data_IF_978462863021
#
_entry.id   IF_978462863021
#
_cell.length_a   1.000
_cell.length_b   1.000
_cell.length_c   1.000
_cell.angle_alpha   90.00
_cell.angle_beta   90.00
_cell.angle_gamma   90.00
#
_symmetry.space_group_name_H-M   'P 1'
#
loop_
_entity.id
_entity.type
_entity.pdbx_description
1 polymer ?
#
# COMPACT_ATOMS: atom_id res chain seq x y z
N UNK A 1 16.40 0.12 3.79
CA UNK A 1 17.10 0.75 2.38
C UNK A 1 16.28 2.18 2.05
N UNK A 2 15.27 1.84 1.48
CA UNK A 2 14.29 2.62 0.52
C UNK A 2 14.66 4.22 1.76
N UNK A 3 14.38 4.01 3.24
CA UNK A 3 14.58 5.66 3.28
C UNK A 3 16.16 5.78 3.46
N UNK A 4 16.64 5.39 2.93
CA UNK A 4 18.19 5.64 2.88
C UNK A 4 18.15 6.30 1.49
N UNK A 5 17.67 5.89 0.79
CA UNK A 5 17.52 6.68 -0.27
C UNK A 5 16.84 7.56 -0.59
N UNK A 6 16.15 8.42 0.38
CA UNK A 6 15.53 8.98 0.32
C UNK A 6 13.92 9.14 0.05
N UNK A 7 13.56 7.87 -0.09
CA UNK A 7 12.14 7.37 -1.00
C UNK A 7 11.24 7.52 1.09
N UNK A 8 10.11 8.05 0.20
CA UNK A 8 8.75 8.26 1.40
C UNK A 8 8.03 6.73 1.22
N UNK A 9 7.99 6.34 2.25
CA UNK A 9 7.56 4.93 2.50
C UNK A 9 5.90 5.07 3.03
N UNK A 10 5.00 4.30 2.35
CA UNK A 10 3.46 3.83 2.65
C UNK A 10 3.12 2.58 2.88
N UNK A 11 2.16 1.97 3.73
CA UNK A 11 1.46 0.85 3.97
C UNK A 11 0.07 1.17 3.71
N UNK A 12 -1.01 0.83 2.74
CA UNK A 12 -2.11 0.67 3.04
C UNK A 12 -3.00 -0.77 2.81
N UNK A 13 -3.30 -0.74 3.84
CA UNK A 13 -4.18 -2.10 4.12
C UNK A 13 -5.93 -2.31 4.00
N UNK A 14 -6.47 -3.62 3.33
CA UNK A 14 -7.66 -3.65 3.77
C UNK A 14 -7.89 -4.08 5.42
N UNK A 15 -7.11 -4.61 5.88
CA UNK A 15 -7.23 -5.08 7.22
C UNK A 15 -7.39 -3.62 8.26
N UNK A 16 -6.64 -3.69 9.37
CA UNK A 16 -7.12 -3.08 10.37
C UNK A 16 -5.80 -2.12 10.93
N UNK A 17 -6.26 -1.03 11.61
CA UNK A 17 -5.30 -0.12 12.17
C UNK A 17 -4.19 -0.94 13.20
N UNK A 18 -4.94 -1.43 13.85
CA UNK A 18 -4.31 -2.38 14.79
C UNK A 18 -3.06 -2.96 14.35
N UNK A 19 -2.54 -3.64 13.52
CA UNK A 19 -1.72 -4.05 12.58
C UNK A 19 -0.66 -3.29 12.04
N UNK A 20 -1.83 -2.55 10.98
CA UNK A 20 -0.89 -1.25 9.88
C UNK A 20 -0.06 -0.64 10.84
N UNK A 21 -0.43 0.20 12.20
CA UNK A 21 0.03 1.06 13.02
C UNK A 21 1.40 0.30 13.98
N UNK A 22 1.18 -0.97 13.72
CA UNK A 22 2.63 -1.75 14.58
C UNK A 22 3.68 -1.60 13.25
N UNK A 23 3.27 -2.05 11.82
CA UNK A 23 4.13 -2.49 11.00
C UNK A 23 4.66 -0.91 10.75
N UNK A 24 3.72 0.24 10.77
CA UNK A 24 4.55 1.58 10.77
C UNK A 24 5.58 1.49 11.82
N UNK A 25 5.30 1.39 12.93
CA UNK A 25 6.60 1.88 13.99
C UNK A 25 7.56 0.95 13.51
N UNK A 26 7.32 -0.73 13.61
CA UNK A 26 8.40 -1.10 13.43
C UNK A 26 9.21 -1.26 12.35
N UNK A 27 8.81 -0.73 11.14
CA UNK A 27 9.18 -0.80 10.09
C UNK A 27 9.94 0.46 9.65
N UNK A 28 9.28 1.89 10.56
CA UNK A 28 9.29 2.95 10.51
C UNK A 28 9.35 3.84 8.80
N UNK A 29 7.51 3.12 8.29
CA UNK A 29 6.73 3.64 7.20
C UNK A 29 6.43 4.56 7.61
N UNK A 30 6.50 5.95 6.46
CA UNK A 30 5.85 7.21 6.96
C UNK A 30 4.72 7.60 6.68
N UNK A 31 4.05 6.49 6.25
CA UNK A 31 2.59 6.68 6.19
C UNK A 31 2.09 5.41 6.59
N UNK A 32 0.50 5.38 7.01
CA UNK A 32 -0.23 4.11 6.98
C UNK A 32 -1.39 4.69 7.24
N UNK A 33 -2.22 3.24 6.00
CA UNK A 33 -3.62 3.51 6.21
C UNK A 33 -4.08 2.23 6.22
N UNK A 34 -5.62 2.02 6.87
CA UNK A 34 -6.24 0.64 6.77
C UNK A 34 -7.63 1.22 7.29
N UNK A 35 -8.41 0.38 7.74
CA UNK A 35 -10.24 -0.07 8.36
C UNK A 35 -9.56 0.58 9.78
N UNK A 36 -10.56 1.24 10.50
CA UNK A 36 -10.15 1.65 11.86
C UNK A 36 -11.83 0.77 13.03
N UNK A 37 -11.33 -0.44 13.30
CA UNK A 37 -12.20 -1.05 14.41
C UNK A 37 -13.02 0.20 15.13
N UNK A 38 -14.40 -0.14 15.86
CA UNK A 38 -14.82 0.43 16.67
C UNK A 38 -15.07 -0.07 17.93
N UNK A 39 -14.19 0.72 19.03
CA UNK A 39 -14.30 0.41 20.18
C UNK A 39 -14.57 0.76 21.35
N UNK A 40 -15.97 0.59 22.07
CA UNK A 40 -16.79 0.96 22.87
C UNK A 40 -16.02 0.03 24.57
N UNK A 41 -16.18 1.53 25.79
CA UNK A 41 -15.91 0.59 26.94
C UNK A 41 -14.56 -0.72 26.98
N UNK A 42 -13.93 -0.40 26.25
CA UNK A 42 -12.85 -1.05 25.88
C UNK A 42 -12.73 -2.73 24.90
N UNK A 43 -13.98 -2.57 24.59
CA UNK A 43 -14.75 -3.49 23.73
C UNK A 43 -14.73 -3.66 22.48
N UNK A 44 -14.18 -4.35 21.20
CA UNK A 44 -14.22 -4.09 19.96
C UNK A 44 -16.30 -4.31 20.01
N UNK A 45 -17.09 -3.19 19.29
CA UNK A 45 -18.26 -4.01 18.61
C UNK A 45 -18.23 -4.28 17.78
N UNK A 46 -17.62 -4.58 16.81
CA UNK A 46 -18.11 -5.69 15.22
C UNK A 46 -17.99 -4.34 14.62
N UNK A 47 -18.16 -3.28 14.26
CA UNK A 47 -18.51 -2.12 13.73
C UNK A 47 -16.88 -1.67 13.14
N UNK A 48 -17.12 -0.97 11.74
CA UNK A 48 -15.95 -0.25 11.00
C UNK A 48 -16.22 1.27 11.26
N UNK A 49 -15.59 1.83 11.79
CA UNK A 49 -15.08 3.80 11.58
C UNK A 49 -15.37 4.17 10.41
N UNK A 50 -16.21 4.61 9.68
CA UNK A 50 -16.04 5.50 8.55
C UNK A 50 -16.51 4.61 7.31
N UNK A 51 -15.47 4.87 6.31
CA UNK A 51 -15.91 4.22 5.01
C UNK A 51 -14.65 2.71 5.14
N UNK A 52 -15.37 2.05 4.72
CA UNK A 52 -14.45 0.53 4.27
C UNK A 52 -13.18 1.14 3.19
N UNK A 53 -12.34 0.44 3.59
CA UNK A 53 -11.17 0.77 2.88
C UNK A 53 -11.08 -0.64 1.96
N UNK A 54 -11.76 -0.16 0.66
CA UNK A 54 -11.60 -1.35 -0.34
C UNK A 54 -11.14 -0.72 -1.42
N UNK A 55 -10.70 -1.47 -2.93
CA UNK A 55 -10.47 -1.01 -3.70
C UNK A 55 -10.53 0.40 -3.98
N UNK A 56 -11.33 0.86 -3.92
CA UNK A 56 -11.22 1.97 -4.92
C UNK A 56 -10.45 3.05 -3.74
N UNK A 57 -10.92 3.09 -2.28
CA UNK A 57 -10.29 3.94 -1.07
C UNK A 57 -8.62 3.52 -1.17
N UNK A 58 -8.30 2.31 -1.48
CA UNK A 58 -6.62 2.42 -1.38
C UNK A 58 -5.78 3.47 -2.69
N UNK A 59 -6.96 3.60 -3.63
CA UNK A 59 -6.97 4.68 -5.18
C UNK A 59 -6.53 6.28 -4.42
N UNK A 60 -7.83 6.81 -3.59
CA UNK A 60 -8.42 7.70 -3.23
C UNK A 60 -6.63 7.70 -2.34
N UNK A 61 -6.48 7.34 -1.37
CA UNK A 61 -5.48 7.76 -0.11
C UNK A 61 -4.17 7.91 -0.67
N UNK A 62 -3.66 6.75 -2.10
CA UNK A 62 -2.21 7.16 -2.81
C UNK A 62 -2.65 8.75 -3.28
N UNK A 63 -3.71 8.90 -4.00
CA UNK A 63 -3.70 10.49 -4.65
C UNK A 63 -3.69 11.24 -3.32
N UNK A 64 -4.13 11.11 -2.52
CA UNK A 64 -4.23 12.22 -1.33
C UNK A 64 -3.11 12.19 -0.89
N UNK A 65 -2.13 11.33 -0.55
CA UNK A 65 -0.88 11.71 0.34
C UNK A 65 -0.02 11.85 -0.89
N UNK A 66 -0.11 11.17 -2.11
CA UNK A 66 0.81 12.13 -3.25
C UNK A 66 0.81 13.43 -3.56
N UNK A 67 -0.72 13.72 -3.21
CA UNK A 67 -0.81 15.40 -3.38
C UNK A 67 -0.02 16.24 -2.12
N UNK A 68 0.07 15.93 -1.16
CA UNK A 68 0.06 16.25 0.16
C UNK A 68 1.53 16.34 -0.06
N UNK A 69 2.50 15.06 -0.60
CA UNK A 69 4.17 15.28 -0.95
C UNK A 69 4.27 16.04 -2.16
N UNK A 70 3.40 16.75 -2.90
CA UNK A 70 3.78 17.62 -4.29
C UNK A 70 3.96 16.17 -5.08
N UNK A 71 4.53 15.37 -5.27
CA UNK A 71 4.57 14.33 -6.18
C UNK A 71 3.74 13.45 -7.40
N UNK A 72 3.94 13.65 -8.50
CA UNK A 72 3.63 12.93 -9.95
C UNK A 72 3.45 11.64 -9.54
N UNK A 73 2.47 11.11 -10.55
CA UNK A 73 2.21 9.80 -11.16
C UNK A 73 3.60 9.14 -11.08
N UNK A 74 4.86 9.37 -12.18
CA UNK A 74 6.05 9.13 -12.32
C UNK A 74 6.98 8.77 -11.44
N UNK A 75 6.80 9.18 -9.92
CA UNK A 75 7.76 9.56 -8.60
C UNK A 75 6.70 8.24 -7.86
N UNK A 76 6.10 7.55 -8.37
CA UNK A 76 5.27 6.71 -7.20
C UNK A 76 5.43 5.24 -7.92
N UNK A 77 5.94 4.51 -6.64
CA UNK A 77 6.17 2.62 -6.75
C UNK A 77 5.13 2.41 -6.24
N UNK A 78 4.00 1.33 -6.58
CA UNK A 78 3.16 1.06 -6.31
C UNK A 78 3.74 -0.70 -5.99
N UNK A 79 3.01 -1.48 -4.96
CA UNK A 79 3.13 -2.82 -4.99
C UNK A 79 2.02 -3.34 -4.37
N UNK A 80 1.40 -4.83 -5.16
CA UNK A 80 0.03 -4.86 -4.27
C UNK A 80 0.58 -6.79 -5.28
N UNK A 81 -0.40 -7.92 -4.53
CA UNK A 81 -0.65 -8.72 -4.77
C UNK A 81 -1.67 -9.02 -5.39
N UNK A 82 -3.02 -8.43 -5.04
CA UNK A 82 -4.93 -8.72 -5.23
C UNK A 82 -5.20 -7.89 -6.06
N UNK A 83 -6.53 -8.60 -6.23
CA UNK A 83 -7.60 -7.61 -7.25
C UNK A 83 -7.95 -6.47 -7.08
N UNK A 84 -7.76 -6.64 -5.32
CA UNK A 84 -7.82 -5.08 -4.79
C UNK A 84 -6.86 -4.34 -4.82
N UNK A 85 -6.15 -4.15 -5.27
CA UNK A 85 -4.84 -3.53 -5.35
C UNK A 85 -4.79 -2.83 -7.03
N UNK A 86 -5.59 -3.44 -7.67
CA UNK A 86 -5.30 -3.13 -9.25
C UNK A 86 -5.24 -1.42 -10.01
N UNK A 87 -6.89 -0.83 -8.99
CA UNK A 87 -6.99 0.54 -8.93
C UNK A 87 -5.98 1.39 -8.27
N UNK A 88 -4.97 1.28 -7.45
CA UNK A 88 -4.23 1.59 -6.39
C UNK A 88 -2.64 1.62 -7.55
N UNK A 89 -2.42 0.16 -7.96
CA UNK A 89 -1.08 -0.08 -8.99
C UNK A 89 -1.45 1.05 -10.47
N UNK A 90 -2.45 1.54 -10.65
CA UNK A 90 -2.91 2.63 -11.94
C UNK A 90 -2.47 3.36 -11.65
N UNK A 91 -2.87 3.72 -10.32
CA UNK A 91 -2.07 4.95 -10.37
C UNK A 91 -0.86 5.89 -9.82
N UNK A 92 0.05 4.64 -9.99
CA UNK A 92 1.65 4.31 -10.08
C UNK A 92 2.14 4.64 -11.27
N UNK A 93 3.67 5.22 -11.45
CA UNK A 93 4.41 5.56 -12.70
C UNK A 93 4.48 4.09 -12.88
N UNK A 94 5.10 3.80 -11.52
CA UNK A 94 6.09 1.94 -11.56
C UNK A 94 4.84 1.47 -11.19
N UNK A 95 3.90 0.38 -10.87
CA UNK A 95 3.52 -0.84 -10.49
C UNK A 95 3.80 -2.36 -10.43
N UNK A 96 4.13 -2.92 -9.55
CA UNK A 96 4.83 -4.30 -9.27
C UNK A 96 3.77 -5.64 -8.71
N UNK A 97 3.64 -6.22 -9.62
CA UNK A 97 2.83 -7.79 -9.06
C UNK A 97 3.77 -8.35 -7.65
N UNK A 98 3.60 -8.35 -6.79
CA UNK A 98 4.42 -8.85 -5.54
C UNK A 98 3.54 -10.23 -5.06
N UNK A 99 4.39 -11.53 -5.70
CA UNK A 99 3.92 -12.99 -5.48
C UNK A 99 1.79 -12.81 -5.83
N UNK A 100 1.90 -12.40 -6.61
CA UNK A 100 0.02 -11.69 -7.25
C UNK A 100 -0.58 -12.84 -8.12
N UNK A 101 -1.71 -12.74 -8.42
CA UNK A 101 -2.52 -13.76 -9.16
C UNK A 101 -2.23 -13.50 -10.63
N UNK A 102 -2.38 -14.02 -11.35
CA UNK A 102 -2.55 -13.79 -13.03
C UNK A 102 -2.94 -12.66 -13.17
N UNK A 103 -4.31 -12.07 -12.93
CA UNK A 103 -4.99 -10.66 -13.16
C UNK A 103 -4.06 -9.57 -12.78
N UNK A 104 -3.18 -10.01 -11.31
CA UNK A 104 -2.61 -8.36 -11.08
C UNK A 104 -1.02 -8.48 -11.57
N UNK A 105 -0.92 -9.37 -12.16
CA UNK A 105 0.68 -9.28 -13.55
C UNK A 105 0.41 -8.85 -14.63
N UNK A 106 -0.34 -9.05 -14.93
CA UNK A 106 -1.24 -8.82 -16.53
C UNK A 106 -1.29 -7.22 -17.02
N UNK A 107 -1.63 -6.84 -15.09
CA UNK A 107 -2.17 -5.29 -14.98
C UNK A 107 -0.76 -4.28 -14.64
N UNK A 108 0.23 -4.96 -14.44
CA UNK A 108 1.42 -4.30 -13.80
C UNK A 108 2.30 -3.94 -14.35
N UNK A 109 3.64 -3.10 -14.18
CA UNK A 109 4.96 -2.91 -15.05
C UNK A 109 5.66 -4.36 -14.95
N UNK A 110 6.12 -4.71 -13.60
CA UNK A 110 6.65 -5.49 -13.36
C UNK A 110 6.11 -6.60 -12.31
N UNK A 111 6.32 -7.70 -12.50
CA UNK A 111 5.99 -8.84 -11.33
C UNK A 111 7.11 -9.62 -10.88
N UNK A 112 7.23 -10.12 -9.62
CA UNK A 112 8.10 -10.57 -8.34
C UNK A 112 7.39 -11.80 -7.58
N UNK A 113 7.93 -12.84 -8.19
CA UNK A 113 7.08 -14.48 -7.92
C UNK A 113 7.97 -15.23 -7.47
N UNK A 114 9.17 -15.16 -7.05
CA UNK A 114 9.90 -15.81 -6.65
C UNK A 114 11.49 -15.73 -5.53
N UNK A 115 11.12 -14.45 -5.73
CA UNK A 115 12.51 -13.45 -4.52
C UNK A 115 11.26 -12.85 -3.60
N UNK A 116 12.25 -12.44 -2.17
CA UNK A 116 11.76 -11.29 -1.44
C UNK A 116 10.82 -9.92 -1.98
N UNK A 117 10.84 -8.92 -1.19
CA UNK A 117 10.74 -7.67 -1.15
C UNK A 117 11.89 -6.99 -1.83
N UNK A 118 12.95 -7.29 -1.22
CA UNK A 118 14.56 -6.93 -1.47
C UNK A 118 14.81 -6.97 -3.29
N UNK A 119 14.22 -8.39 -3.86
CA UNK A 119 14.80 -8.08 -5.08
C UNK A 119 13.75 -6.68 -5.85
N UNK A 120 12.82 -5.87 -5.21
CA UNK A 120 12.62 -4.34 -5.90
C UNK A 120 14.18 -3.72 -6.37
N UNK A 121 14.64 -3.54 -5.15
CA UNK A 121 15.97 -3.56 -5.90
C UNK A 121 16.61 -3.26 -6.86
N UNK A 122 16.53 -4.72 -7.95
CA UNK A 122 16.76 -5.04 -8.44
C UNK A 122 16.69 -4.53 -10.21
N UNK A 123 15.38 -3.91 -9.45
CA UNK A 123 14.44 -3.19 -10.57
C UNK A 123 14.87 -1.61 -11.12
N UNK A 124 15.78 -1.25 -10.09
CA UNK A 124 16.16 -0.25 -10.57
C UNK A 124 17.39 0.00 -10.19
N UNK A 125 18.53 -0.95 -10.05
CA UNK A 125 20.10 -1.02 -10.14
C UNK A 125 20.53 -1.00 -12.09
#
# INVERSE_FOLDING_TARGET
>A
QAKLSGLKTMVISGGFTFFTDRIKTKLAFDYAAANVLEIDNQHLTGKVIGKILGREGKAEILKQVSKELGVGREQIIALGDGANDLDMLAEAGVSIAYHAKPIVKENATYSISYVGLDGIINLFN
#
